data_IF_003590242528
#
_entry.id   IF_003590242528
#
_cell.length_a   1.000
_cell.length_b   1.000
_cell.length_c   1.000
_cell.angle_alpha   90.00
_cell.angle_beta   90.00
_cell.angle_gamma   90.00
#
_symmetry.space_group_name_H-M   'P 1'
#
loop_
_entity.id
_entity.type
_entity.pdbx_description
1 polymer ?
#
# COMPACT_ATOMS: atom_id res chain seq x y z
N UNK A 1 13.34 -15.61 4.66
CA UNK A 1 13.26 -14.15 4.81
C UNK A 1 12.24 -13.31 3.81
N UNK A 2 11.71 -12.59 4.79
CA UNK A 2 10.43 -11.72 4.27
C UNK A 2 10.70 -10.56 3.33
N UNK A 3 10.22 -10.14 1.98
CA UNK A 3 10.10 -8.76 1.30
C UNK A 3 9.01 -8.56 1.53
N UNK A 4 8.89 -7.96 2.43
CA UNK A 4 7.82 -6.87 2.50
C UNK A 4 8.33 -5.44 2.61
N UNK A 5 7.57 -4.67 1.86
CA UNK A 5 7.60 -3.09 2.09
C UNK A 5 6.64 -2.26 2.38
N UNK A 6 6.45 -1.09 2.27
CA UNK A 6 5.76 -0.23 2.91
C UNK A 6 5.87 0.63 1.90
N UNK A 7 4.22 0.82 1.89
CA UNK A 7 3.53 2.38 0.88
C UNK A 7 2.91 2.95 1.79
N UNK A 8 2.95 4.39 1.43
CA UNK A 8 1.55 5.05 1.62
C UNK A 8 -0.05 4.85 1.22
N UNK A 9 -0.83 4.74 2.53
CA UNK A 9 -2.27 4.11 1.92
C UNK A 9 -2.07 5.06 0.43
N UNK A 10 -2.27 6.54 0.14
CA UNK A 10 -2.56 7.32 -0.44
C UNK A 10 -1.78 6.77 -2.18
N UNK A 11 -0.42 6.35 -2.40
CA UNK A 11 0.40 5.83 -2.87
C UNK A 11 -0.10 4.45 -3.57
N UNK A 12 -0.59 3.70 -2.20
CA UNK A 12 -1.01 2.56 -2.87
C UNK A 12 -2.16 2.88 -3.89
N UNK A 13 -3.15 3.55 -3.16
CA UNK A 13 -5.05 3.87 -3.69
C UNK A 13 -4.80 4.49 -4.96
N UNK A 14 -3.62 5.36 -5.65
CA UNK A 14 -3.87 5.53 -6.60
C UNK A 14 -3.24 5.24 -7.44
N UNK A 15 -2.54 3.57 -7.25
CA UNK A 15 -1.68 2.82 -7.82
C UNK A 15 -2.90 1.88 -8.47
N UNK A 16 -3.69 1.74 -7.45
CA UNK A 16 -4.91 0.94 -7.94
C UNK A 16 -5.98 1.38 -8.29
N UNK A 17 -5.68 2.88 -8.42
CA UNK A 17 -7.27 3.44 -8.89
C UNK A 17 -8.39 3.45 -8.28
N UNK A 18 -8.12 3.48 -6.93
CA UNK A 18 -9.25 3.68 -5.99
C UNK A 18 -8.73 5.09 -4.82
N UNK A 19 -9.86 5.16 -4.69
CA UNK A 19 -9.94 5.99 -3.31
C UNK A 19 -9.13 5.70 -1.86
N UNK A 20 -8.58 6.73 -1.26
CA UNK A 20 -7.69 6.26 -0.01
C UNK A 20 -8.98 5.45 1.27
N UNK A 21 -10.24 6.18 0.96
CA UNK A 21 -11.37 5.16 1.99
C UNK A 21 -11.45 3.90 1.51
N UNK A 22 -10.99 3.73 0.11
CA UNK A 22 -11.40 2.50 0.08
C UNK A 22 -10.55 0.98 0.23
N UNK A 23 -9.16 1.75 0.67
CA UNK A 23 -8.41 1.06 1.24
C UNK A 23 -8.16 1.27 2.44
N UNK A 24 -8.59 2.01 3.38
CA UNK A 24 -8.74 1.47 4.76
C UNK A 24 -9.99 0.95 4.72
N UNK A 25 -10.67 0.77 4.13
CA UNK A 25 -11.58 -0.14 4.44
C UNK A 25 -11.79 -1.48 4.32
N UNK A 26 -10.71 -1.74 3.09
CA UNK A 26 -10.19 -3.11 2.84
C UNK A 26 -9.51 -3.40 4.15
N UNK A 27 -8.09 -2.52 4.45
CA UNK A 27 -7.39 -2.64 5.92
C UNK A 27 -8.23 -3.16 7.10
N UNK A 28 -9.21 -3.05 7.54
CA UNK A 28 -10.33 -2.84 8.17
C UNK A 28 -10.79 -4.51 8.28
N UNK A 29 -11.30 -4.92 6.66
CA UNK A 29 -11.79 -5.68 6.73
C UNK A 29 -11.09 -7.04 6.72
N UNK A 30 -9.54 -6.61 6.95
CA UNK A 30 -8.60 -7.51 6.60
C UNK A 30 -7.91 -7.95 5.40
N UNK A 31 -8.57 -7.40 4.58
CA UNK A 31 -8.19 -7.98 2.79
C UNK A 31 -6.55 -7.53 2.38
N UNK A 32 -6.50 -6.26 3.26
CA UNK A 32 -5.23 -5.98 3.01
C UNK A 32 -4.35 -5.70 4.07
N UNK A 33 -3.04 -6.01 4.21
CA UNK A 33 -1.95 -5.80 5.38
C UNK A 33 -1.66 -4.38 5.38
N UNK A 34 -1.82 -3.89 6.54
CA UNK A 34 -1.24 -2.29 7.09
C UNK A 34 -0.13 -2.80 8.16
N UNK A 35 0.72 -1.67 8.31
CA UNK A 35 1.51 -1.43 9.47
C UNK A 35 1.28 0.07 9.45
N UNK A 36 1.26 0.59 11.15
CA UNK A 36 1.30 1.67 11.49
C UNK A 36 2.75 2.38 11.92
N UNK A 37 3.28 3.25 11.43
CA UNK A 37 4.50 4.16 12.05
C UNK A 37 4.43 5.10 12.52
N UNK A 38 4.61 6.04 13.00
CA UNK A 38 5.00 7.41 13.66
C UNK A 38 3.43 7.91 13.47
N UNK A 39 2.43 6.78 13.74
CA UNK A 39 0.86 7.77 13.67
C UNK A 39 0.66 7.71 12.10
N UNK A 40 1.63 7.04 10.82
CA UNK A 40 0.92 6.96 9.38
C UNK A 40 0.87 5.83 9.11
N UNK A 41 -0.35 5.25 8.72
CA UNK A 41 -0.55 3.77 7.92
C UNK A 41 -0.08 3.61 6.96
N UNK A 42 0.85 2.33 6.49
CA UNK A 42 1.05 2.02 5.59
C UNK A 42 0.98 0.37 5.19
N UNK A 43 0.65 0.64 3.57
CA UNK A 43 0.44 -0.77 3.02
C UNK A 43 1.73 -1.40 2.74
N UNK A 44 1.04 -3.18 3.70
CA UNK A 44 2.49 -4.01 3.44
C UNK A 44 2.25 -5.00 2.16
N UNK A 45 3.25 -4.58 1.17
CA UNK A 45 2.95 -5.41 0.12
C UNK A 45 4.30 -6.31 -0.24
N UNK A 46 4.12 -6.90 -1.21
CA UNK A 46 5.68 -7.73 -1.76
C UNK A 46 6.39 -6.56 -2.65
N UNK A 47 7.68 -7.40 -2.92
CA UNK A 47 8.84 -6.85 -3.93
C UNK A 47 8.06 -6.61 -4.90
N UNK A 48 7.36 -7.56 -5.77
CA UNK A 48 6.55 -7.41 -6.95
C UNK A 48 5.84 -6.17 -7.38
N UNK A 49 4.89 -6.19 -6.34
CA UNK A 49 4.18 -4.91 -6.28
C UNK A 49 4.92 -3.49 -6.07
N UNK A 50 5.85 -3.60 -5.59
CA UNK A 50 6.61 -2.61 -4.88
C UNK A 50 7.03 -2.02 -5.83
N UNK A 51 7.66 -2.70 -7.02
CA UNK A 51 8.73 -2.13 -7.99
C UNK A 51 7.22 -2.13 -9.25
N UNK A 52 6.17 -2.68 -9.23
CA UNK A 52 5.46 -1.91 -9.91
C UNK A 52 4.67 -0.65 -10.11
N UNK A 53 4.61 -0.75 -8.40
CA UNK A 53 4.44 0.90 -8.25
C UNK A 53 5.27 2.49 -8.25
N UNK A 54 6.27 1.55 -8.41
CA UNK A 54 7.90 2.52 -8.34
C UNK A 54 7.75 2.66 -10.07
N UNK A 55 7.79 1.82 -10.78
CA UNK A 55 7.45 1.61 -12.40
C UNK A 55 6.43 2.81 -12.37
N UNK A 56 5.02 2.52 -12.13
CA UNK A 56 4.31 2.91 -12.18
C UNK A 56 4.61 4.81 -12.25
N UNK A 57 5.27 5.35 -11.03
CA UNK A 57 5.65 6.34 -10.43
C UNK A 57 6.70 7.54 -11.42
N UNK A 58 6.96 6.50 -12.07
CA UNK A 58 8.61 7.16 -13.25
C UNK A 58 7.91 8.12 -14.22
N UNK A 59 6.80 7.37 -14.71
CA UNK A 59 6.06 8.14 -15.85
C UNK A 59 5.84 9.65 -15.59
#
# INVERSE_FOLDING_TARGET
MENNFLVKVSTYATYAGVSTMAIYKQIERGAIKSEKVDDVTFVVIDKITYDAIMESKKR
#
